data_IF_831129961628
#
_entry.id   IF_831129961628
#
_cell.length_a   1.000
_cell.length_b   1.000
_cell.length_c   1.000
_cell.angle_alpha   90.00
_cell.angle_beta   90.00
_cell.angle_gamma   90.00
#
_symmetry.space_group_name_H-M   'P 1'
#
loop_
_entity.id
_entity.type
_entity.pdbx_description
1 polymer ?
#
# COMPACT_ATOMS: atom_id res chain seq x y z
N UNK A 1 -8.66 -2.17 -53.55
CA UNK A 1 -8.60 -1.27 -52.81
C UNK A 1 -9.74 -0.80 -51.40
N UNK A 2 -10.85 -1.26 -51.73
CA UNK A 2 -11.93 -1.05 -50.86
C UNK A 2 -11.57 -2.64 -49.60
N UNK A 3 -11.13 -3.50 -50.28
CA UNK A 3 -11.20 -4.81 -49.02
C UNK A 3 -9.94 -4.25 -48.28
N UNK A 4 -8.72 -3.44 -48.24
CA UNK A 4 -8.06 -3.22 -47.53
C UNK A 4 -8.05 -1.85 -46.46
N UNK A 5 -8.94 -1.08 -47.30
CA UNK A 5 -9.53 -0.12 -46.02
C UNK A 5 -10.96 -0.75 -45.12
N UNK A 6 -11.18 -1.50 -45.85
CA UNK A 6 -12.24 -2.79 -44.71
C UNK A 6 -11.22 -3.37 -43.54
N UNK A 7 -10.63 -4.03 -44.22
CA UNK A 7 -9.53 -4.66 -43.21
C UNK A 7 -8.63 -3.48 -42.10
N UNK A 8 -8.44 -2.47 -42.11
CA UNK A 8 -7.56 -1.36 -41.72
C UNK A 8 -8.61 -1.43 -40.73
N UNK A 9 -10.25 -0.52 -41.07
CA UNK A 9 -11.36 -0.20 -40.08
C UNK A 9 -11.61 -1.00 -38.98
N UNK A 10 -11.50 -2.71 -39.45
CA UNK A 10 -11.96 -3.29 -38.55
C UNK A 10 -10.56 -3.27 -37.41
N UNK A 11 -9.02 -3.13 -37.97
CA UNK A 11 -8.52 -3.70 -36.64
C UNK A 11 -8.10 -2.15 -36.15
N UNK A 12 -8.80 -0.90 -36.58
CA UNK A 12 -9.03 -0.12 -35.78
C UNK A 12 -9.50 -0.33 -34.74
N UNK A 13 -11.01 -0.49 -35.07
CA UNK A 13 -11.83 -0.67 -34.65
C UNK A 13 -12.33 -1.54 -33.38
N UNK A 14 -10.97 -2.47 -33.29
CA UNK A 14 -10.81 -3.82 -32.72
C UNK A 14 -9.86 -3.31 -31.70
N UNK A 15 -9.31 -2.16 -31.93
CA UNK A 15 -8.36 -1.22 -30.73
C UNK A 15 -9.03 -0.58 -29.96
N UNK A 16 -10.09 0.13 -30.22
CA UNK A 16 -10.53 0.99 -29.65
C UNK A 16 -11.19 1.07 -28.07
N UNK A 17 -11.56 -0.75 -27.75
CA UNK A 17 -12.41 -0.89 -26.70
C UNK A 17 -11.10 -1.17 -25.82
N UNK A 18 -10.06 -1.30 -26.36
CA UNK A 18 -8.79 -1.22 -25.27
C UNK A 18 -8.26 -0.16 -24.81
N UNK A 19 -8.34 1.02 -25.65
CA UNK A 19 -7.67 2.19 -25.77
C UNK A 19 -8.78 3.32 -24.36
N UNK A 20 -10.13 2.48 -24.84
CA UNK A 20 -11.03 3.16 -23.98
C UNK A 20 -10.99 2.43 -22.82
N UNK A 21 -10.39 1.36 -22.60
CA UNK A 21 -10.33 0.51 -20.79
C UNK A 21 -9.01 1.18 -20.47
N UNK A 22 -8.24 1.34 -20.87
CA UNK A 22 -6.69 2.42 -20.57
C UNK A 22 -6.64 3.53 -20.66
N UNK A 23 -8.09 4.43 -20.44
CA UNK A 23 -7.63 5.70 -21.10
C UNK A 23 -7.96 6.64 -19.66
N UNK A 24 -8.35 5.98 -18.78
CA UNK A 24 -8.35 6.50 -17.06
C UNK A 24 -7.01 6.42 -16.64
N UNK A 25 -6.37 5.31 -16.35
CA UNK A 25 -5.32 5.05 -16.42
C UNK A 25 -4.18 6.37 -16.75
N UNK A 26 -4.18 6.73 -18.12
CA UNK A 26 -3.47 7.66 -19.12
C UNK A 26 -3.97 9.00 -18.28
N UNK A 27 -5.21 9.29 -17.71
CA UNK A 27 -5.07 10.99 -17.30
C UNK A 27 -4.90 10.40 -15.47
N UNK A 28 -4.55 9.34 -15.39
CA UNK A 28 -4.37 9.44 -13.94
C UNK A 28 -2.85 8.71 -13.35
N UNK A 29 -1.71 8.88 -14.83
CA UNK A 29 -0.87 9.07 -14.68
C UNK A 29 0.02 10.47 -14.49
N UNK A 30 1.32 10.52 -13.35
CA UNK A 30 1.63 11.09 -13.15
C UNK A 30 1.94 13.13 -14.26
N UNK A 31 1.99 13.78 -13.29
CA UNK A 31 2.17 15.08 -15.26
C UNK A 31 0.92 14.89 -16.06
N UNK A 32 0.28 13.89 -16.15
CA UNK A 32 -0.89 14.24 -16.80
C UNK A 32 -2.17 14.75 -16.00
N UNK A 33 -2.38 14.92 -14.95
CA UNK A 33 -3.21 15.40 -13.99
C UNK A 33 -3.30 16.78 -14.41
N UNK A 34 -4.25 17.45 -14.32
CA UNK A 34 -4.73 18.74 -14.54
C UNK A 34 -4.40 19.85 -16.07
N UNK A 35 -3.86 18.66 -17.02
CA UNK A 35 -4.14 19.58 -18.18
C UNK A 35 -4.78 19.21 -19.17
N UNK A 36 -5.83 20.45 -19.25
CA UNK A 36 -7.00 20.57 -20.28
C UNK A 36 -6.51 20.04 -21.78
N UNK A 37 -5.83 20.30 -22.43
CA UNK A 37 -4.92 19.49 -23.89
C UNK A 37 -4.28 18.67 -24.18
N UNK A 38 -4.50 17.33 -22.54
CA UNK A 38 -4.56 15.98 -22.47
C UNK A 38 -5.91 15.73 -22.82
N UNK A 39 -6.06 16.18 -21.36
CA UNK A 39 -8.07 15.84 -21.41
C UNK A 39 -8.82 15.92 -22.95
N UNK A 40 -8.83 17.01 -23.77
CA UNK A 40 -9.32 17.24 -24.74
C UNK A 40 -8.95 16.44 -26.10
N UNK A 41 -7.04 16.49 -25.91
CA UNK A 41 -6.58 15.81 -27.11
C UNK A 41 -7.16 14.10 -26.85
N UNK A 42 -7.18 13.59 -25.46
CA UNK A 42 -7.68 12.05 -25.12
C UNK A 42 -8.90 11.89 -25.73
N UNK A 43 -9.98 12.79 -25.54
CA UNK A 43 -11.57 12.54 -25.74
C UNK A 43 -11.23 12.92 -27.58
N UNK A 44 -10.61 13.54 -28.22
CA UNK A 44 -10.35 13.62 -29.53
C UNK A 44 -10.18 12.54 -30.17
N UNK A 45 -8.91 11.88 -29.74
CA UNK A 45 -8.34 10.21 -29.97
C UNK A 45 -9.38 9.11 -29.87
N UNK A 46 -10.20 9.13 -28.39
CA UNK A 46 -11.22 8.27 -28.28
C UNK A 46 -12.52 8.24 -29.11
N UNK A 47 -12.76 9.62 -29.61
CA UNK A 47 -14.07 9.82 -31.17
C UNK A 47 -13.55 9.14 -32.35
N UNK A 48 -12.27 8.77 -32.66
CA UNK A 48 -11.57 8.60 -33.98
C UNK A 48 -12.79 7.18 -34.45
N UNK A 49 -13.61 6.35 -33.93
CA UNK A 49 -14.58 5.54 -34.45
C UNK A 49 -16.00 5.98 -35.36
N UNK A 50 -16.49 7.43 -34.74
CA UNK A 50 -16.93 8.05 -35.67
C UNK A 50 -16.45 8.71 -36.93
N UNK A 51 -15.44 9.15 -36.74
CA UNK A 51 -14.72 9.75 -37.66
C UNK A 51 -14.72 8.55 -38.94
N UNK A 52 -14.25 7.38 -38.59
CA UNK A 52 -13.99 6.37 -39.33
C UNK A 52 -15.06 5.82 -40.26
N UNK A 53 -16.48 6.14 -39.33
CA UNK A 53 -18.05 5.88 -39.74
C UNK A 53 -18.13 6.96 -41.38
N UNK A 54 -17.60 8.40 -40.86
CA UNK A 54 -17.93 9.33 -41.34
C UNK A 54 -17.23 9.55 -42.72
N UNK A 55 -16.08 8.84 -42.59
CA UNK A 55 -15.29 8.42 -44.34
C UNK A 55 -15.93 7.20 -44.79
N UNK A 56 -16.81 6.42 -44.54
CA UNK A 56 -17.17 5.80 -45.35
C UNK A 56 -18.77 6.19 -45.78
N UNK A 57 -19.32 6.58 -45.22
CA UNK A 57 -20.23 7.81 -45.45
C UNK A 57 -20.19 8.91 -46.82
N UNK A 58 -18.98 9.19 -46.19
CA UNK A 58 -18.37 10.56 -47.42
C UNK A 58 -17.84 9.76 -48.46
N UNK A 59 -17.59 8.59 -48.57
CA UNK A 59 -17.14 8.13 -49.93
C UNK A 59 -18.18 7.25 -50.86
N UNK A 60 -19.47 6.96 -50.08
CA UNK A 60 -20.60 6.10 -50.44
C UNK A 60 -20.36 4.53 -49.93
N UNK A 61 -19.36 3.78 -49.21
CA UNK A 61 -19.13 2.59 -48.91
C UNK A 61 -19.68 1.79 -48.06
N UNK A 62 -19.46 0.71 -47.86
CA UNK A 62 -19.88 -0.32 -47.04
C UNK A 62 -19.08 -0.99 -46.27
N UNK A 63 -19.38 -1.44 -44.86
CA UNK A 63 -18.71 -2.24 -44.60
C UNK A 63 -19.51 -3.53 -43.66
N UNK A 64 -19.23 -4.76 -44.18
CA UNK A 64 -20.23 -5.76 -44.14
C UNK A 64 -21.52 -5.39 -44.33
N UNK A 65 -22.26 -4.78 -45.26
CA UNK A 65 -23.30 -3.88 -46.13
C UNK A 65 -23.91 -3.07 -45.05
N UNK A 66 -22.83 -2.65 -43.98
CA UNK A 66 -23.64 -1.67 -43.23
C UNK A 66 -23.36 -0.37 -44.32
N UNK A 67 -24.25 0.58 -44.22
CA UNK A 67 -23.93 1.97 -44.75
C UNK A 67 -23.34 2.93 -44.31
N UNK A 68 -22.28 3.77 -44.39
CA UNK A 68 -21.50 4.22 -43.50
C UNK A 68 -22.23 5.53 -42.45
N UNK A 69 -23.46 5.99 -43.31
CA UNK A 69 -24.36 6.44 -42.64
C UNK A 69 -24.91 6.11 -41.01
N UNK A 70 -25.45 4.53 -41.56
CA UNK A 70 -25.88 3.32 -40.25
C UNK A 70 -23.77 3.56 -39.37
N UNK A 71 -22.94 3.27 -39.95
CA UNK A 71 -21.88 3.39 -39.14
C UNK A 71 -21.69 4.29 -38.13
N UNK A 72 -21.50 5.54 -38.81
CA UNK A 72 -21.41 6.83 -38.22
C UNK A 72 -22.21 6.53 -37.12
N UNK A 73 -23.52 6.79 -36.88
CA UNK A 73 -24.35 6.46 -36.12
C UNK A 73 -24.75 5.85 -34.73
N UNK A 74 -23.98 4.60 -35.02
CA UNK A 74 -23.68 3.44 -33.99
C UNK A 74 -22.86 3.75 -33.27
N UNK A 75 -21.46 4.11 -34.39
CA UNK A 75 -20.34 4.87 -33.76
C UNK A 75 -20.61 5.62 -32.64
N UNK A 76 -21.57 6.64 -33.06
CA UNK A 76 -21.39 7.77 -31.82
C UNK A 76 -22.04 7.72 -30.88
N UNK A 77 -23.38 6.89 -30.87
CA UNK A 77 -24.22 5.88 -29.99
C UNK A 77 -22.94 5.15 -28.65
N UNK A 78 -22.26 4.79 -29.33
CA UNK A 78 -21.49 3.75 -28.82
C UNK A 78 -20.51 4.21 -28.31
N UNK A 79 -19.65 5.68 -28.88
CA UNK A 79 -18.87 6.56 -28.05
C UNK A 79 -19.33 7.35 -27.42
N UNK A 80 -20.18 8.08 -27.42
CA UNK A 80 -20.74 8.93 -26.14
C UNK A 80 -21.63 8.17 -24.97
N UNK A 81 -21.91 6.62 -25.32
CA UNK A 81 -22.29 5.82 -23.83
C UNK A 81 -20.99 5.91 -23.31
N UNK A 82 -20.33 5.40 -23.92
CA UNK A 82 -18.65 4.94 -23.28
C UNK A 82 -17.92 6.43 -22.44
N UNK A 83 -17.77 7.28 -23.55
CA UNK A 83 -17.45 8.65 -22.60
C UNK A 83 -18.57 8.66 -21.44
N UNK A 84 -19.58 8.79 -21.34
CA UNK A 84 -20.57 8.98 -20.47
C UNK A 84 -20.41 8.30 -19.22
N UNK A 85 -20.40 6.76 -19.62
CA UNK A 85 -19.94 5.63 -18.47
C UNK A 85 -18.71 6.06 -17.67
N UNK A 86 -17.60 6.52 -18.02
CA UNK A 86 -16.61 6.62 -18.02
C UNK A 86 -15.83 8.33 -17.39
N UNK A 87 -17.13 8.91 -17.35
CA UNK A 87 -17.58 10.17 -16.92
C UNK A 87 -16.88 11.51 -17.79
N UNK A 88 -16.01 10.89 -18.63
CA UNK A 88 -14.99 11.88 -19.23
C UNK A 88 -15.69 13.79 -19.66
N UNK A 89 -16.78 13.67 -20.16
CA UNK A 89 -18.09 14.88 -19.80
C UNK A 89 -17.51 15.72 -18.86
N UNK A 90 -17.50 15.50 -17.54
CA UNK A 90 -17.45 15.93 -16.00
C UNK A 90 -15.46 16.70 -15.77
N UNK A 91 -15.03 15.73 -16.82
CA UNK A 91 -13.45 16.03 -16.36
C UNK A 91 -13.29 17.04 -17.95
N UNK A 92 -13.83 16.96 -18.79
CA UNK A 92 -13.67 18.00 -19.74
C UNK A 92 -14.15 19.57 -19.39
N UNK A 93 -15.36 19.39 -18.77
CA UNK A 93 -16.01 20.34 -18.33
C UNK A 93 -15.19 21.16 -16.94
N UNK A 94 -14.80 20.44 -16.06
CA UNK A 94 -13.64 20.58 -15.36
C UNK A 94 -12.12 21.17 -15.71
N UNK A 95 -11.91 20.16 -16.83
CA UNK A 95 -10.51 21.17 -17.26
C UNK A 95 -10.48 22.53 -18.01
N UNK A 96 -11.88 22.57 -18.56
CA UNK A 96 -12.16 23.46 -19.48
C UNK A 96 -12.14 24.67 -18.38
N UNK A 97 -12.87 24.57 -17.13
CA UNK A 97 -12.83 25.79 -16.06
C UNK A 97 -12.05 25.46 -15.13
N UNK A 98 -10.74 25.29 -15.80
CA UNK A 98 -9.38 25.36 -15.08
C UNK A 98 -9.32 24.61 -13.32
N UNK A 99 -10.56 23.55 -13.36
CA UNK A 99 -10.79 22.98 -11.96
C UNK A 99 -9.49 21.58 -11.99
N UNK A 100 -9.05 21.68 -10.90
CA UNK A 100 -7.87 20.52 -11.23
C UNK A 100 -8.60 19.45 -10.75
N UNK A 101 -8.18 18.20 -11.26
CA UNK A 101 -8.70 16.53 -10.81
C UNK A 101 -7.86 16.12 -9.82
N UNK A 102 -6.63 16.72 -9.25
CA UNK A 102 -6.19 16.48 -8.32
C UNK A 102 -5.89 16.92 -7.38
N UNK A 103 -5.64 17.15 -5.58
CA UNK A 103 -5.49 18.13 -4.68
C UNK A 103 -6.63 18.92 -4.42
N UNK A 104 -6.27 20.02 -4.12
CA UNK A 104 -7.04 21.12 -3.56
C UNK A 104 -6.96 22.24 -4.56
N UNK A 105 -8.07 22.69 -5.12
CA UNK A 105 -7.98 24.06 -6.20
C UNK A 105 -9.18 24.76 -5.60
N UNK A 106 -8.38 26.04 -6.00
CA UNK A 106 -9.66 27.12 -5.81
C UNK A 106 -9.56 28.26 -7.14
N UNK A 107 -11.15 28.22 -7.69
CA UNK A 107 -10.94 28.63 -9.02
C UNK A 107 -12.58 29.14 -8.86
N UNK A 108 -13.18 30.53 -9.70
CA UNK A 108 -14.25 31.15 -9.52
C UNK A 108 -15.28 31.22 -8.44
N UNK A 109 -14.48 31.29 -6.80
CA UNK A 109 -15.03 31.62 -5.97
C UNK A 109 -15.69 30.21 -5.20
N UNK A 110 -15.29 29.11 -5.50
CA UNK A 110 -15.25 27.65 -5.05
C UNK A 110 -13.90 27.32 -5.07
N UNK A 111 -14.17 26.43 -3.74
CA UNK A 111 -13.04 25.52 -3.46
C UNK A 111 -13.46 24.02 -3.84
N UNK A 112 -12.64 23.37 -4.35
CA UNK A 112 -12.05 21.91 -5.29
C UNK A 112 -11.20 20.90 -4.43
N UNK A 113 -11.90 19.81 -3.82
CA UNK A 113 -10.65 18.95 -3.84
C UNK A 113 -11.02 17.45 -4.92
N UNK A 114 -9.78 17.20 -5.74
CA UNK A 114 -9.92 16.11 -7.21
C UNK A 114 -11.30 16.05 -7.89
N UNK A 115 -11.53 17.50 -8.01
CA UNK A 115 -12.82 18.16 -9.28
C UNK A 115 -13.93 17.73 -8.49
N UNK A 116 -14.22 18.15 -7.14
CA UNK A 116 -15.16 17.77 -6.12
C UNK A 116 -15.79 19.11 -5.09
N UNK A 117 -16.88 19.55 -4.83
CA UNK A 117 -16.94 21.24 -4.87
C UNK A 117 -16.41 20.68 -2.95
N UNK A 118 -15.67 21.58 -2.56
CA UNK A 118 -15.72 21.44 -1.19
C UNK A 118 -16.68 22.37 -0.14
N UNK A 119 -17.90 21.71 0.21
CA UNK A 119 -18.62 21.92 1.15
C UNK A 119 -18.35 23.07 2.44
N UNK A 120 -18.77 24.35 2.32
CA UNK A 120 -18.51 25.09 3.71
C UNK A 120 -17.04 25.82 3.50
N UNK A 121 -16.05 25.78 2.61
CA UNK A 121 -14.91 26.29 2.74
C UNK A 121 -14.95 27.78 1.81
N UNK A 122 -14.35 28.53 2.94
CA UNK A 122 -14.76 29.90 2.24
C UNK A 122 -12.97 30.28 1.15
N UNK A 123 -13.35 30.38 0.24
CA UNK A 123 -12.71 30.49 -1.19
C UNK A 123 -11.57 32.14 -0.89
N UNK A 124 -12.09 32.92 -0.19
CA UNK A 124 -11.41 33.80 -0.03
C UNK A 124 -10.12 33.95 0.69
N UNK A 125 -10.11 33.08 2.01
CA UNK A 125 -9.29 32.81 2.72
C UNK A 125 -8.88 31.61 3.06
N UNK A 126 -8.94 30.55 1.46
CA UNK A 126 -8.47 29.15 1.42
C UNK A 126 -6.79 28.83 1.31
N UNK A 127 -6.69 28.38 1.72
CA UNK A 127 -4.85 27.83 2.67
C UNK A 127 -4.97 26.40 2.21
N UNK A 128 -4.11 26.15 1.36
CA UNK A 128 -3.60 24.60 1.04
C UNK A 128 -1.96 25.03 1.91
N UNK A 129 -2.33 23.78 3.01
CA UNK A 129 -1.60 23.81 3.64
C UNK A 129 -0.32 22.77 3.67
N UNK A 130 -0.54 21.81 3.23
CA UNK A 130 0.51 20.54 2.48
C UNK A 130 0.71 20.37 0.93
N UNK A 131 1.94 20.42 0.79
CA UNK A 131 2.16 20.18 -0.96
C UNK A 131 2.84 18.81 -1.27
N UNK A 132 2.14 17.82 -0.59
CA UNK A 132 2.82 16.22 -0.65
C UNK A 132 1.52 15.80 -0.68
N UNK A 133 1.19 15.37 -1.95
CA UNK A 133 0.29 14.75 -2.58
C UNK A 133 -0.16 13.11 -1.94
N UNK A 134 1.15 12.55 -0.99
CA UNK A 134 1.27 10.95 -0.75
C UNK A 134 0.75 11.05 0.69
N UNK A 135 0.46 11.79 1.57
CA UNK A 135 -0.69 11.62 2.49
C UNK A 135 -2.44 12.56 2.73
N UNK A 136 -2.70 12.40 1.51
CA UNK A 136 -3.76 13.13 0.95
C UNK A 136 -3.94 14.45 2.08
N UNK A 137 -2.96 15.78 1.45
CA UNK A 137 -3.07 17.00 2.14
C UNK A 137 -4.32 17.78 2.80
N UNK A 138 -3.70 18.53 3.94
CA UNK A 138 -4.74 19.29 4.52
C UNK A 138 -4.49 20.97 4.14
N UNK A 139 -5.83 21.41 4.02
CA UNK A 139 -5.63 22.71 3.82
C UNK A 139 -6.61 23.36 5.10
N UNK A 140 -7.17 24.91 5.08
CA UNK A 140 -7.32 25.47 6.29
C UNK A 140 -8.41 26.59 4.91
N UNK A 141 -9.33 27.47 5.92
CA UNK A 141 -9.61 28.50 5.02
C UNK A 141 -10.03 29.52 7.24
N UNK A 142 -10.47 30.64 7.03
CA UNK A 142 -10.07 31.24 7.95
C UNK A 142 -11.18 31.00 9.40
N UNK A 143 -11.67 29.53 9.16
CA UNK A 143 -12.36 29.21 10.12
C UNK A 143 -12.90 27.52 9.92
N UNK A 144 -11.92 27.01 9.42
CA UNK A 144 -12.12 25.56 9.03
C UNK A 144 -10.91 25.34 8.67
N UNK A 145 -10.58 23.63 8.94
CA UNK A 145 -9.79 22.53 8.49
C UNK A 145 -10.63 22.06 7.85
N UNK A 146 -9.36 21.39 6.31
CA UNK A 146 -10.26 20.53 5.91
C UNK A 146 -8.81 19.25 5.42
N UNK A 147 -9.60 18.13 5.51
CA UNK A 147 -8.84 16.94 5.11
C UNK A 147 -9.34 16.46 3.96
N UNK A 148 -8.59 15.64 2.77
CA UNK A 148 -8.85 15.45 1.43
C UNK A 148 -10.58 15.66 1.01
N UNK A 149 -10.70 17.13 1.18
CA UNK A 149 -12.11 17.95 0.99
C UNK A 149 -12.96 17.60 1.81
N UNK A 150 -12.80 17.04 2.69
CA UNK A 150 -13.92 17.21 4.06
C UNK A 150 -13.60 17.78 4.86
N UNK A 151 -14.67 18.51 5.68
CA UNK A 151 -14.04 19.07 7.25
C UNK A 151 -13.73 18.65 8.04
N UNK A 152 -12.78 18.72 8.61
CA UNK A 152 -11.80 18.02 9.91
C UNK A 152 -12.86 19.12 10.99
N UNK A 153 -13.85 18.59 11.81
CA UNK A 153 -14.31 19.20 12.95
C UNK A 153 -13.22 19.47 14.18
N UNK A 154 -13.52 20.77 14.99
CA UNK A 154 -12.96 20.82 16.05
C UNK A 154 -11.20 21.21 15.87
N UNK A 155 -11.06 21.30 14.86
CA UNK A 155 -9.68 21.63 14.23
C UNK A 155 -9.24 22.82 14.86
N UNK A 156 -8.26 23.62 15.39
CA UNK A 156 -8.04 25.33 14.96
C UNK A 156 -7.45 25.68 13.70
N UNK A 157 -7.76 26.19 13.17
CA UNK A 157 -7.37 26.57 11.62
C UNK A 157 -6.11 27.56 11.96
N UNK A 158 -6.23 28.41 12.86
CA UNK A 158 -4.98 29.45 13.29
C UNK A 158 -3.60 28.31 13.64
N UNK A 159 -4.06 27.57 14.69
CA UNK A 159 -3.08 26.63 14.90
C UNK A 159 -2.21 25.95 14.19
N UNK A 160 -2.90 24.98 13.42
CA UNK A 160 -2.90 24.04 12.24
C UNK A 160 -1.79 23.97 11.69
N UNK A 161 -0.86 22.67 12.09
CA UNK A 161 0.24 22.76 11.23
C UNK A 161 0.95 21.74 11.15
N UNK A 162 2.01 21.24 10.08
CA UNK A 162 2.75 19.74 10.59
C UNK A 162 3.22 19.86 11.86
N UNK A 163 3.34 18.70 12.44
CA UNK A 163 3.98 18.17 14.09
C UNK A 163 5.89 18.46 13.41
N UNK A 164 6.14 17.75 11.97
CA UNK A 164 7.30 18.05 12.08
C UNK A 164 7.54 18.11 9.83
N UNK A 165 8.32 17.72 9.73
CA UNK A 165 8.79 17.94 8.37
C UNK A 165 8.34 16.44 7.54
N UNK A 166 7.83 15.48 8.03
CA UNK A 166 7.58 14.38 7.32
C UNK A 166 5.81 14.83 7.02
N UNK A 167 4.85 15.60 7.36
CA UNK A 167 3.83 15.95 7.50
C UNK A 167 2.66 15.18 7.44
N UNK A 168 3.15 13.89 8.22
CA UNK A 168 1.96 12.80 8.43
C UNK A 168 1.26 13.06 9.35
N UNK A 169 1.65 13.57 10.62
CA UNK A 169 0.78 14.29 11.72
C UNK A 169 0.51 15.77 12.06
N UNK A 170 -0.62 15.93 12.48
CA UNK A 170 -0.50 17.05 12.33
C UNK A 170 -1.14 17.79 13.61
N UNK A 171 -1.11 19.27 13.99
CA UNK A 171 -1.80 19.22 15.49
C UNK A 171 -1.95 20.63 15.37
N UNK A 172 -2.63 21.31 16.14
CA UNK A 172 -3.46 22.25 16.82
C UNK A 172 -3.47 22.82 17.91
N UNK A 173 -3.42 24.10 18.71
CA UNK A 173 -3.51 24.35 20.13
C UNK A 173 -4.10 23.25 21.18
N UNK A 174 -4.83 22.42 20.56
CA UNK A 174 -5.86 21.62 21.45
C UNK A 174 -5.49 20.07 21.26
N UNK A 175 -4.98 19.65 20.12
CA UNK A 175 -5.25 18.17 19.47
C UNK A 175 -4.06 17.95 18.22
N UNK A 176 -4.26 16.39 18.13
CA UNK A 176 -3.05 15.92 16.81
C UNK A 176 -3.46 15.19 16.39
N UNK A 177 -3.91 15.16 15.05
CA UNK A 177 -4.41 14.51 13.88
C UNK A 177 -3.45 13.66 12.60
N UNK A 178 -4.26 12.25 12.41
CA UNK A 178 -3.67 11.67 11.17
C UNK A 178 -4.50 11.23 9.84
N UNK A 179 -4.26 11.35 8.92
CA UNK A 179 -5.19 11.15 8.02
C UNK A 179 -6.65 11.45 8.18
N UNK A 180 -6.41 12.73 8.70
CA UNK A 180 -7.88 13.42 8.45
C UNK A 180 -9.26 12.63 10.15
N UNK A 181 -8.01 12.21 10.98
CA UNK A 181 -8.69 11.59 12.58
C UNK A 181 -8.32 12.46 13.42
N UNK A 182 -8.51 12.96 14.69
CA UNK A 182 -7.95 13.38 15.50
C UNK A 182 -7.73 12.37 16.54
N UNK A 183 -6.36 12.05 17.24
CA UNK A 183 -6.04 11.26 18.17
C UNK A 183 -6.51 11.80 19.90
N UNK A 184 -7.34 10.67 19.92
CA UNK A 184 -8.15 10.57 21.49
C UNK A 184 -7.42 11.02 22.60
N UNK A 185 -7.61 11.89 23.15
CA UNK A 185 -6.47 12.34 24.04
C UNK A 185 -4.94 12.57 24.24
N UNK A 186 -4.54 12.84 22.98
CA UNK A 186 -2.94 12.98 22.48
C UNK A 186 -3.24 15.00 22.97
N UNK A 187 -1.94 15.14 23.60
CA UNK A 187 -1.46 16.52 23.62
C UNK A 187 -0.69 16.89 23.17
N UNK A 188 -0.75 17.84 21.88
CA UNK A 188 0.21 18.01 21.15
C UNK A 188 1.48 19.10 21.55
N UNK A 189 1.42 19.43 22.57
CA UNK A 189 2.52 20.26 23.31
C UNK A 189 3.97 18.98 23.52
N UNK A 190 3.28 17.83 23.63
CA UNK A 190 4.34 17.15 24.30
C UNK A 190 4.12 15.39 23.50
N UNK A 191 3.41 15.77 22.06
CA UNK A 191 3.39 14.71 21.57
C UNK A 191 4.63 14.73 20.68
N UNK A 192 5.11 13.74 20.48
CA UNK A 192 6.49 12.79 20.06
C UNK A 192 6.38 11.81 19.36
N UNK A 193 6.94 11.67 18.02
CA UNK A 193 6.55 10.41 17.05
C UNK A 193 8.25 9.33 17.73
N UNK A 194 8.21 8.14 17.71
CA UNK A 194 9.03 7.43 18.20
C UNK A 194 10.07 7.45 17.04
N UNK A 195 11.64 7.09 16.63
CA UNK A 195 12.27 6.94 16.05
C UNK A 195 11.84 5.15 15.90
N UNK A 196 12.55 5.13 15.17
CA UNK A 196 12.73 3.25 14.76
C UNK A 196 14.43 3.29 15.29
N UNK A 197 14.65 1.85 15.20
CA UNK A 197 16.08 1.50 15.59
C UNK A 197 17.41 1.99 14.47
N UNK A 198 17.06 2.39 13.56
CA UNK A 198 17.70 3.34 12.36
C UNK A 198 17.81 4.69 12.14
N UNK A 199 16.61 5.14 13.13
CA UNK A 199 16.69 6.35 13.45
C UNK A 199 15.70 7.28 12.67
N UNK A 200 14.86 6.37 11.37
CA UNK A 200 13.77 6.65 10.55
C UNK A 200 12.45 6.87 11.90
N UNK A 201 11.93 7.81 11.41
CA UNK A 201 10.29 8.40 11.68
C UNK A 201 9.72 6.40 11.60
N UNK A 202 9.04 6.17 12.57
CA UNK A 202 8.03 5.37 12.59
C UNK A 202 6.91 5.63 12.57
N UNK A 203 5.83 5.00 12.85
CA UNK A 203 4.28 4.78 12.97
C UNK A 203 3.90 4.88 14.39
N UNK A 204 5.24 4.84 15.74
CA UNK A 204 5.05 4.74 17.11
C UNK A 204 4.68 5.99 17.44
N UNK A 205 4.27 6.71 18.28
CA UNK A 205 4.33 7.69 19.02
C UNK A 205 3.64 7.94 20.43
N UNK A 206 4.37 8.88 21.31
CA UNK A 206 3.97 9.07 22.53
C UNK A 206 3.34 10.35 22.60
N UNK A 207 2.18 10.56 23.74
CA UNK A 207 1.84 11.85 24.65
C UNK A 207 1.54 11.50 25.87
N UNK A 208 2.39 12.45 26.41
CA UNK A 208 3.02 11.59 27.86
C UNK A 208 3.34 9.80 28.30
N UNK A 209 2.65 9.44 28.90
CA UNK A 209 2.31 7.96 29.33
C UNK A 209 1.68 7.38 28.21
N UNK A 210 1.07 7.86 27.15
CA UNK A 210 0.30 7.21 26.67
C UNK A 210 0.94 6.43 25.14
N UNK A 211 1.30 5.34 24.82
CA UNK A 211 1.90 5.20 23.60
C UNK A 211 0.31 4.63 22.41
N UNK A 212 0.59 5.31 21.29
CA UNK A 212 -0.43 5.37 19.78
C UNK A 212 0.72 4.55 18.62
N UNK A 213 -0.21 3.97 18.18
CA UNK A 213 0.71 3.61 16.42
C UNK A 213 -0.63 4.07 15.41
N UNK A 214 -0.14 4.92 14.54
CA UNK A 214 -0.72 5.97 13.79
C UNK A 214 -2.09 6.20 14.58
N UNK A 215 -3.34 6.52 14.54
CA UNK A 215 -4.36 7.25 14.89
C UNK A 215 -4.95 6.34 16.43
N UNK A 216 -4.12 5.41 16.16
CA UNK A 216 -4.85 4.13 17.67
C UNK A 216 -3.62 4.37 18.52
N UNK A 217 -4.95 4.75 20.07
CA UNK A 217 -4.24 4.31 21.61
C UNK A 217 -4.19 2.80 21.74
N UNK A 218 -2.89 2.57 21.72
CA UNK A 218 -2.39 1.16 22.82
C UNK A 218 -2.95 1.73 23.87
N UNK A 219 -2.02 2.08 25.18
CA UNK A 219 -2.24 2.16 26.29
C UNK A 219 -1.22 2.86 27.15
N UNK A 220 -0.94 2.93 28.37
CA UNK A 220 -0.25 3.45 28.99
C UNK A 220 0.92 2.78 29.28
N UNK A 221 2.23 3.41 28.99
CA UNK A 221 3.79 3.07 28.41
C UNK A 221 4.58 3.71 29.54
N UNK A 222 6.03 3.92 29.76
CA UNK A 222 7.01 4.11 30.34
C UNK A 222 7.69 5.03 28.52
N UNK A 223 7.00 6.16 28.04
CA UNK A 223 8.28 7.07 26.88
C UNK A 223 8.94 6.82 26.89
N UNK A 224 10.19 6.57 27.95
CA UNK A 224 11.73 6.21 28.08
C UNK A 224 12.07 5.40 28.10
N UNK A 225 11.07 3.96 28.03
CA UNK A 225 11.74 2.51 28.26
C UNK A 225 11.41 1.43 27.06
N UNK A 226 10.13 2.65 25.86
CA UNK A 226 9.86 2.31 24.42
C UNK A 226 10.69 2.41 23.73
N UNK A 227 11.03 1.36 23.11
CA UNK A 227 12.09 0.85 21.46
C UNK A 227 11.16 0.08 20.87
N UNK A 228 11.36 1.24 19.58
CA UNK A 228 10.74 0.43 18.42
C UNK A 228 11.82 -0.07 17.50
N UNK A 229 11.84 -1.39 17.51
CA UNK A 229 12.53 -2.33 16.47
C UNK A 229 12.07 -2.00 15.68
N UNK A 230 11.10 -2.16 14.67
CA UNK A 230 10.49 -1.90 13.03
C UNK A 230 9.36 -0.90 13.38
N UNK A 231 8.87 -0.41 12.15
CA UNK A 231 8.05 0.65 11.89
C UNK A 231 6.62 0.06 12.09
N UNK A 232 6.48 -1.42 12.14
CA UNK A 232 5.14 -2.27 12.84
C UNK A 232 5.95 -2.93 14.35
N UNK A 233 7.25 -3.39 14.77
CA UNK A 233 7.05 -3.39 16.37
C UNK A 233 7.65 -2.37 17.03
N UNK A 234 7.03 -2.82 17.86
CA UNK A 234 8.04 -2.05 19.33
C UNK A 234 8.06 -3.25 20.85
N UNK A 235 8.52 -2.39 21.38
CA UNK A 235 8.65 -2.89 23.36
C UNK A 235 8.85 -2.09 23.99
N UNK A 236 8.49 -2.57 25.13
CA UNK A 236 8.50 -1.56 26.51
C UNK A 236 9.76 -2.58 27.02
N UNK A 237 9.67 -2.55 28.40
CA UNK A 237 9.93 -3.45 29.47
C UNK A 237 9.13 -4.92 29.78
N UNK A 238 8.09 -4.53 29.60
CA UNK A 238 7.13 -5.70 30.03
C UNK A 238 6.11 -6.21 28.78
N UNK A 239 6.26 -5.78 27.63
CA UNK A 239 5.19 -5.89 26.60
C UNK A 239 6.05 -5.61 25.25
N UNK A 240 5.33 -6.79 24.56
CA UNK A 240 5.86 -6.80 23.09
C UNK A 240 4.56 -6.12 21.97
N UNK A 241 4.57 -5.12 21.07
CA UNK A 241 3.93 -4.50 20.48
C UNK A 241 3.71 -5.05 18.70
N UNK A 242 3.38 -4.96 17.99
CA UNK A 242 2.99 -5.52 17.01
C UNK A 242 1.69 -4.87 16.68
N UNK A 243 1.52 -3.31 15.56
CA UNK A 243 0.55 -2.53 15.39
C UNK A 243 0.15 -1.99 17.00
N UNK A 244 -1.06 -2.08 16.46
CA UNK A 244 -2.43 -1.30 18.00
C UNK A 244 -2.07 -2.71 18.83
N UNK A 245 -1.36 -3.68 18.80
CA UNK A 245 -1.69 -4.46 19.43
C UNK A 245 -0.41 -5.58 20.47
N UNK A 246 -0.75 -5.75 21.55
CA UNK A 246 0.03 -6.94 22.83
C UNK A 246 0.30 -7.95 22.07
N UNK A 247 1.80 -8.36 21.61
CA UNK A 247 1.74 -9.81 21.30
C UNK A 247 2.57 -10.83 22.32
N UNK A 248 2.65 -11.80 21.90
CA UNK A 248 3.75 -12.49 22.67
C UNK A 248 3.50 -12.48 24.48
N UNK A 249 2.26 -12.17 25.16
CA UNK A 249 2.00 -12.03 26.21
C UNK A 249 2.87 -12.52 27.54
N UNK A 250 3.25 -13.63 26.81
CA UNK A 250 4.51 -14.59 28.18
C UNK A 250 6.04 -14.54 27.71
N UNK A 251 6.22 -13.75 26.48
CA UNK A 251 7.60 -13.07 26.14
C UNK A 251 8.35 -12.10 27.41
N UNK A 252 9.41 -12.27 28.00
CA UNK A 252 10.45 -11.65 28.71
C UNK A 252 10.96 -10.75 27.48
N UNK A 253 10.32 -9.28 27.52
CA UNK A 253 10.21 -8.24 27.02
C UNK A 253 11.44 -7.51 26.82
N UNK A 254 11.69 -7.53 28.10
CA UNK A 254 13.41 -6.92 28.35
C UNK A 254 14.41 -7.37 28.01
N UNK A 255 14.56 -9.19 28.02
CA UNK A 255 15.54 -9.78 26.85
C UNK A 255 15.27 -10.00 25.87
N UNK A 256 13.67 -9.65 24.95
CA UNK A 256 13.82 -9.70 23.56
C UNK A 256 14.71 -9.07 22.40
N UNK A 257 15.35 -9.38 21.76
CA UNK A 257 16.06 -9.43 20.75
C UNK A 257 15.75 -10.47 19.34
N UNK A 258 15.97 -9.51 18.28
CA UNK A 258 15.88 -9.82 16.89
C UNK A 258 16.91 -10.70 16.93
N UNK A 259 16.90 -11.61 15.95
CA UNK A 259 17.91 -12.77 14.92
C UNK A 259 18.77 -11.95 14.49
N UNK A 260 19.60 -12.44 14.30
CA UNK A 260 20.75 -11.22 13.32
C UNK A 260 20.12 -11.72 11.84
N UNK A 261 20.45 -10.49 11.47
CA UNK A 261 20.18 -10.69 8.95
C UNK A 261 18.86 -11.34 9.18
N UNK A 262 17.44 -10.84 9.80
CA UNK A 262 16.44 -11.34 9.90
C UNK A 262 15.38 -10.53 10.55
N UNK A 263 14.32 -10.16 10.17
CA UNK A 263 12.90 -9.67 10.72
C UNK A 263 12.29 -10.46 10.68
N UNK A 264 12.19 -11.96 10.86
CA UNK A 264 11.34 -13.09 10.79
C UNK A 264 11.30 -14.03 12.02
N UNK A 265 12.57 -13.62 12.84
CA UNK A 265 12.79 -14.08 14.13
C UNK A 265 13.43 -13.45 15.36
N UNK A 266 13.12 -13.61 16.17
CA UNK A 266 13.41 -13.22 17.65
C UNK A 266 13.89 -13.81 18.72
N UNK A 267 13.79 -13.78 19.92
CA UNK A 267 14.22 -14.32 21.27
C UNK A 267 14.45 -13.65 22.21
N UNK A 268 14.18 -14.07 23.24
CA UNK A 268 14.87 -13.90 24.26
C UNK A 268 15.74 -14.92 25.97
N UNK A 269 15.77 -14.54 26.25
CA UNK A 269 15.78 -15.87 27.53
C UNK A 269 15.49 -17.17 27.59
N UNK A 270 14.32 -17.45 26.97
CA UNK A 270 14.04 -18.35 27.26
C UNK A 270 12.86 -19.16 26.08
N UNK A 271 12.74 -18.75 25.06
CA UNK A 271 12.16 -18.92 23.72
C UNK A 271 12.61 -18.29 22.77
N UNK A 272 12.31 -18.90 21.90
CA UNK A 272 12.85 -18.39 20.37
C UNK A 272 11.40 -18.16 19.09
N UNK A 273 11.16 -17.18 18.81
CA UNK A 273 9.77 -16.53 18.54
C UNK A 273 10.08 -16.62 16.43
N UNK A 274 8.57 -16.75 16.12
CA UNK A 274 8.74 -16.78 14.36
C UNK A 274 7.71 -15.55 14.27
N UNK A 275 8.13 -14.46 13.61
CA UNK A 275 7.51 -12.98 13.60
C UNK A 275 6.56 -13.24 12.48
N UNK A 276 5.17 -13.27 12.71
CA UNK A 276 4.17 -13.57 11.39
C UNK A 276 3.42 -12.31 11.65
N UNK A 277 3.57 -10.97 12.13
CA UNK A 277 2.85 -9.82 12.51
C UNK A 277 1.56 -10.70 13.71
N UNK A 278 0.77 -10.50 13.87
CA UNK A 278 -0.55 -10.53 14.91
C UNK A 278 -0.39 -12.52 15.48
N UNK A 279 0.09 -13.45 14.37
CA UNK A 279 0.17 -14.79 14.43
C UNK A 279 1.45 -15.09 15.13
N UNK A 280 2.28 -14.25 15.22
CA UNK A 280 4.06 -14.34 16.22
C UNK A 280 3.50 -15.42 17.19
N UNK A 281 4.26 -16.07 17.51
CA UNK A 281 4.37 -17.32 18.50
C UNK A 281 5.29 -18.10 18.85
N UNK A 282 5.98 -18.94 20.12
CA UNK A 282 7.25 -19.26 20.31
C UNK A 282 7.54 -20.67 19.26
N UNK A 283 8.71 -21.18 19.10
CA UNK A 283 8.87 -21.71 17.92
C UNK A 283 8.91 -23.19 19.05
N UNK A 284 8.24 -24.31 19.32
CA UNK A 284 8.29 -24.95 20.28
C UNK A 284 9.73 -26.00 20.19
N UNK A 285 9.81 -25.85 21.82
CA UNK A 285 11.14 -26.87 21.81
C UNK A 285 12.43 -26.36 21.47
N UNK A 286 12.26 -25.02 20.22
CA UNK A 286 13.78 -24.12 20.38
C UNK A 286 14.27 -23.91 21.50
N UNK A 287 15.60 -24.01 21.39
CA UNK A 287 16.79 -23.58 22.32
C UNK A 287 17.41 -22.40 22.06
N UNK A 288 16.91 -21.24 22.69
CA UNK A 288 17.19 -19.96 22.27
C UNK A 288 18.79 -19.50 22.55
N UNK A 289 19.48 -20.34 23.58
CA UNK A 289 21.23 -20.63 23.26
C UNK A 289 22.11 -20.57 21.69
N UNK A 290 21.18 -21.75 21.42
CA UNK A 290 21.97 -22.37 20.26
C UNK A 290 21.27 -22.49 18.78
N UNK A 291 19.73 -21.31 18.87
CA UNK A 291 19.82 -21.89 17.52
C UNK A 291 20.22 -20.91 17.18
N UNK A 292 20.24 -20.93 15.41
CA UNK A 292 21.01 -20.47 14.28
C UNK A 292 19.89 -20.41 13.14
N UNK A 293 19.33 -18.90 12.81
CA UNK A 293 18.81 -18.96 11.35
C UNK A 293 19.34 -19.34 10.21
N UNK A 294 19.60 -20.54 9.27
CA UNK A 294 19.97 -20.79 7.97
C UNK A 294 19.36 -20.14 6.93
N UNK A 295 19.28 -20.27 6.40
CA UNK A 295 18.95 -20.01 4.40
C UNK A 295 17.87 -20.71 4.81
N UNK A 296 16.82 -19.79 3.58
CA UNK A 296 15.23 -20.64 2.99
C UNK A 296 14.38 -21.47 4.02
N UNK A 297 14.49 -20.70 5.04
CA UNK A 297 13.45 -20.84 6.19
C UNK A 297 13.85 -21.71 7.15
N UNK A 298 15.20 -22.70 7.10
CA UNK A 298 15.88 -23.53 7.76
C UNK A 298 16.14 -22.85 9.42
N UNK A 299 16.31 -23.58 10.50
CA UNK A 299 16.54 -22.98 11.65
C UNK A 299 17.24 -24.33 11.95
N UNK A 300 18.49 -24.22 12.59
CA UNK A 300 18.93 -25.28 13.70
C UNK A 300 19.52 -24.89 15.36
N UNK A 301 19.07 -25.34 16.08
CA UNK A 301 19.65 -25.27 17.54
C UNK A 301 20.39 -26.28 17.50
N UNK A 302 20.72 -26.92 18.80
CA UNK A 302 21.81 -28.12 19.51
C UNK A 302 21.45 -29.01 18.80
N UNK A 303 19.87 -29.52 19.08
CA UNK A 303 19.48 -30.76 19.04
C UNK A 303 18.36 -31.15 17.60
N UNK A 304 17.88 -29.81 17.12
CA UNK A 304 16.86 -29.70 16.23
C UNK A 304 16.84 -29.09 14.94
N UNK A 305 16.27 -29.30 13.80
CA UNK A 305 16.17 -28.36 12.22
C UNK A 305 14.78 -28.51 12.43
N UNK A 306 14.65 -26.76 12.41
CA UNK A 306 13.42 -26.49 11.68
C UNK A 306 12.89 -25.67 10.53
N UNK A 307 11.81 -25.49 10.10
CA UNK A 307 11.31 -25.10 9.08
C UNK A 307 10.17 -23.90 9.07
N UNK A 308 9.95 -23.18 8.98
CA UNK A 308 9.10 -22.10 8.25
C UNK A 308 8.38 -22.24 7.39
N UNK A 309 7.18 -22.50 7.65
CA UNK A 309 5.87 -22.42 6.90
C UNK A 309 5.34 -20.94 6.72
N UNK A 310 4.71 -20.88 5.67
CA UNK A 310 3.92 -19.25 5.24
C UNK A 310 2.80 -18.73 6.37
N UNK A 311 2.31 -20.46 6.35
CA UNK A 311 0.94 -19.91 6.86
C UNK A 311 0.91 -20.70 8.60
N UNK A 312 1.41 -21.51 8.74
CA UNK A 312 1.67 -22.63 9.79
C UNK A 312 2.93 -22.22 10.82
N UNK A 313 2.63 -22.94 12.05
CA UNK A 313 3.31 -22.67 13.13
C UNK A 313 5.03 -23.52 12.42
N UNK A 314 6.57 -22.34 12.71
CA UNK A 314 7.40 -23.40 12.48
C UNK A 314 7.64 -24.53 13.39
N UNK A 315 8.09 -25.56 12.74
CA UNK A 315 7.73 -26.81 12.94
C UNK A 315 9.10 -27.91 12.87
N UNK A 316 9.43 -28.89 14.00
CA UNK A 316 10.51 -29.62 13.93
C UNK A 316 10.45 -30.43 12.74
N UNK A 317 11.63 -30.88 12.00
CA UNK A 317 11.82 -31.75 10.95
C UNK A 317 12.48 -33.13 11.44
N UNK A 318 11.23 -34.01 12.45
CA UNK A 318 11.74 -34.67 13.15
C UNK A 318 11.93 -36.08 11.88
N UNK A 319 12.48 -36.32 10.98
CA UNK A 319 13.36 -37.01 9.88
C UNK A 319 14.31 -36.43 9.44
N UNK A 320 15.02 -35.19 9.94
CA UNK A 320 16.24 -34.52 9.54
C UNK A 320 17.32 -35.15 10.41
N UNK A 321 18.27 -35.69 9.71
CA UNK A 321 19.66 -36.25 10.31
C UNK A 321 20.11 -35.31 10.23
N UNK A 322 20.41 -34.38 11.91
CA UNK A 322 20.61 -33.27 12.66
C UNK A 322 22.01 -33.37 12.37
N UNK A 323 23.08 -34.23 12.08
CA UNK A 323 24.65 -34.21 12.04
C UNK A 323 24.87 -33.52 10.50
N UNK A 324 24.19 -34.07 9.96
CA UNK A 324 24.49 -33.87 8.18
C UNK A 324 23.33 -32.92 7.36
N UNK A 325 22.64 -32.13 8.28
CA UNK A 325 21.68 -31.25 7.48
C UNK A 325 22.64 -29.85 7.29
N UNK A 326 22.49 -29.45 5.29
CA UNK A 326 22.75 -28.47 4.79
C UNK A 326 21.99 -27.71 4.17
N UNK A 327 21.76 -26.60 4.33
CA UNK A 327 20.68 -26.22 3.47
C UNK A 327 21.98 -25.61 2.05
N UNK A 328 21.09 -25.71 1.10
CA UNK A 328 22.12 -25.39 -0.24
C UNK A 328 21.24 -24.59 -1.25
N UNK A 329 21.89 -24.23 -2.07
CA UNK A 329 21.20 -23.51 -3.62
C UNK A 329 20.43 -24.21 -3.99
N UNK A 330 19.26 -23.41 -4.75
CA UNK A 330 18.29 -24.07 -5.41
C UNK A 330 18.68 -24.93 -6.38
N UNK A 331 17.92 -26.46 -6.65
CA UNK A 331 18.43 -27.35 -7.73
C UNK A 331 17.26 -27.73 -8.79
N UNK A 332 17.32 -27.32 -9.73
CA UNK A 332 16.00 -27.27 -10.87
C UNK A 332 15.80 -28.73 -11.08
N UNK A 333 16.99 -29.70 -10.93
CA UNK A 333 16.47 -31.06 -11.55
C UNK A 333 16.02 -31.91 -10.05
N UNK A 334 16.37 -31.69 -9.25
CA UNK A 334 15.70 -32.81 -8.06
C UNK A 334 15.13 -31.21 -7.22
N UNK A 335 14.54 -30.33 -7.90
CA UNK A 335 13.68 -29.78 -6.86
C UNK A 335 13.62 -29.37 -5.60
N UNK A 336 15.23 -29.25 -5.01
CA UNK A 336 15.70 -29.25 -3.34
C UNK A 336 15.84 -27.97 -3.31
N UNK A 337 16.35 -27.80 -1.73
CA UNK A 337 16.82 -26.53 -1.30
C UNK A 337 18.06 -26.93 -0.33
N UNK A 338 17.51 -28.22 0.74
CA UNK A 338 18.20 -28.32 1.16
C UNK A 338 18.62 -30.09 1.82
N UNK A 339 19.72 -30.51 2.44
CA UNK A 339 19.77 -32.30 2.22
C UNK A 339 20.91 -32.60 3.41
N UNK A 340 20.39 -34.04 3.82
CA UNK A 340 21.05 -34.71 4.70
C UNK A 340 22.02 -35.74 4.27
N UNK A 341 22.45 -36.75 4.31
CA UNK A 341 22.80 -37.82 4.20
C UNK A 341 21.80 -38.81 3.79
N UNK A 342 20.20 -38.86 3.76
CA UNK A 342 18.91 -40.06 3.44
C UNK A 342 18.05 -38.87 2.62
N UNK A 343 18.16 -37.96 2.45
CA UNK A 343 17.15 -37.25 2.01
C UNK A 343 17.44 -35.88 1.25
N UNK A 344 16.83 -35.08 0.45
CA UNK A 344 16.69 -33.68 -0.08
C UNK A 344 15.01 -33.69 -0.13
N UNK A 345 15.15 -32.33 0.68
CA UNK A 345 14.21 -31.43 1.31
C UNK A 345 13.70 -30.33 0.14
N UNK A 346 12.60 -30.05 -0.15
CA UNK A 346 11.36 -28.89 -0.56
C UNK A 346 10.32 -28.31 0.77
N UNK A 347 10.70 -27.31 0.98
CA UNK A 347 9.91 -26.70 2.07
C UNK A 347 10.26 -27.56 3.54
N UNK A 348 11.25 -28.12 3.70
CA UNK A 348 10.92 -29.16 4.73
C UNK A 348 10.38 -30.11 5.04
N UNK A 349 10.17 -30.62 3.57
CA UNK A 349 9.32 -31.95 3.01
C UNK A 349 10.50 -32.29 2.65
N UNK A 350 10.30 -33.91 2.65
CA UNK A 350 11.24 -34.83 1.35
C UNK A 350 10.90 -34.82 0.11
N UNK A 351 11.82 -34.79 -0.33
CA UNK A 351 11.08 -34.76 -2.20
C UNK A 351 11.64 -36.14 -2.59
N UNK A 352 13.40 -36.12 -2.25
CA UNK A 352 13.86 -37.63 -2.55
C UNK A 352 14.72 -38.39 -1.27
N UNK A 353 14.41 -39.19 -1.25
CA UNK A 353 15.25 -40.47 -0.60
C UNK A 353 16.31 -40.77 -1.54
N UNK A 354 17.60 -40.63 -0.38
CA UNK A 354 18.93 -40.66 -1.10
C UNK A 354 19.75 -42.18 -0.73
N UNK A 355 19.02 -42.64 0.61
CA UNK A 355 19.80 -43.43 1.35
C UNK A 355 18.58 -44.21 2.30
N UNK A 356 18.65 -45.40 2.77
CA UNK A 356 17.72 -46.23 3.89
C UNK A 356 18.10 -45.51 4.71
N UNK A 357 17.04 -45.23 6.05
CA UNK A 357 17.55 -45.01 7.14
C UNK A 357 17.61 -46.76 7.71
N UNK A 358 19.05 -46.67 8.37
CA UNK A 358 19.01 -47.98 9.47
C UNK A 358 17.98 -47.77 10.94
N UNK A 359 16.87 -48.85 10.88
CA UNK A 359 16.40 -49.20 11.87
C UNK A 359 17.01 -49.14 12.77
N UNK A 360 16.95 -48.83 13.88
CA UNK A 360 17.81 -48.62 15.09
C UNK A 360 16.67 -48.94 16.11
#
# INVERSE_FOLDING_TARGET
MLLVFQIITIMLLLFWPMVMMMSPMALDAPGSENNADHVISLIIFLCYPIGLGALYWIFGAELFGISGRTLTLVATVIVVLALSVFGYGSMLKNALSGIPSSGYGNVNNQVYYNARPVAGADSDTFEVLSSTSYYGGYARDAQHVFSRGELLPDADPLTFRPLDKYEEYWVDAQGVYLGGKQLPGANPAIFKRLPDAWNHASSYAVSADTLYYEAERIGEVNPDEVSVIWSYLAKDKQRIYYMDRIILPMADAATFAMMPDTDEYARDKSAVYDLIGERSAPIAGADPASIQVLNRGYLKDANHIYYRHSHEPTQILHEADYDSFVVTDWDDETQSEARDRYALYMNGEVVKQLAEKSAQ
#
